data_IF_164882133948
#
_entry.id   IF_164882133948
#
_cell.length_a   1.000
_cell.length_b   1.000
_cell.length_c   1.000
_cell.angle_alpha   90.00
_cell.angle_beta   90.00
_cell.angle_gamma   90.00
#
_symmetry.space_group_name_H-M   'P 1'
#
loop_
_entity.id
_entity.type
_entity.pdbx_description
1 polymer ?
#
# COMPACT_ATOMS: atom_id res chain seq x y z
N UNK A 1 16.59 7.81 -14.70
CA UNK A 1 15.29 7.23 -14.21
C UNK A 1 14.26 7.35 -12.87
N UNK A 2 13.42 8.03 -13.04
CA UNK A 2 11.98 7.91 -11.55
C UNK A 2 11.71 6.47 -11.31
N UNK A 3 11.96 5.69 -10.97
CA UNK A 3 11.03 4.70 -10.73
C UNK A 3 10.12 5.28 -9.62
N UNK A 4 8.79 5.63 -9.90
CA UNK A 4 7.53 5.50 -9.38
C UNK A 4 7.37 4.81 -8.60
N UNK A 5 6.62 5.12 -7.28
CA UNK A 5 6.80 4.05 -6.17
C UNK A 5 5.03 3.73 -6.49
N UNK A 6 4.68 2.63 -6.76
CA UNK A 6 3.02 2.34 -6.69
C UNK A 6 2.86 1.80 -5.51
N UNK A 7 1.08 2.16 -5.57
CA UNK A 7 0.71 1.45 -4.04
C UNK A 7 0.37 -0.17 -4.43
N UNK A 8 0.59 -1.11 -3.08
CA UNK A 8 -0.26 -2.21 -3.33
C UNK A 8 -1.46 -3.07 -2.84
N UNK A 9 -1.74 -3.56 -3.08
CA UNK A 9 -3.01 -4.23 -2.22
C UNK A 9 -4.49 -3.30 -2.14
N UNK A 10 -4.11 -2.49 -3.46
CA UNK A 10 -6.11 -1.68 -3.85
C UNK A 10 -6.33 -2.07 -4.98
N UNK A 11 -6.21 -2.36 -5.41
CA UNK A 11 -6.60 -2.95 -6.89
C UNK A 11 -6.98 -4.91 -6.76
N UNK A 12 -7.66 -5.29 -7.58
CA UNK A 12 -8.11 -6.73 -8.06
C UNK A 12 -6.87 -7.15 -8.01
N UNK A 13 -5.94 -6.59 -8.75
CA UNK A 13 -4.54 -7.64 -9.67
C UNK A 13 -3.52 -7.81 -8.96
N UNK A 14 -3.95 -6.92 -7.66
CA UNK A 14 -2.54 -7.01 -6.64
C UNK A 14 -2.57 -8.20 -5.61
N UNK A 15 -3.72 -8.91 -5.43
CA UNK A 15 -4.28 -9.45 -4.01
C UNK A 15 -3.32 -10.75 -4.13
N UNK A 16 -3.13 -11.49 -5.24
CA UNK A 16 -2.76 -12.97 -5.76
C UNK A 16 -1.11 -12.39 -5.98
N UNK A 17 -0.80 -11.05 -6.10
CA UNK A 17 0.52 -10.97 -6.17
C UNK A 17 1.67 -11.23 -5.39
N UNK A 18 2.91 -11.48 -5.26
CA UNK A 18 3.95 -12.26 -4.28
C UNK A 18 5.34 -10.77 -4.54
N UNK A 19 5.39 -10.53 -2.91
CA UNK A 19 6.91 -10.30 -3.28
C UNK A 19 7.96 -10.96 -2.39
N UNK A 20 8.97 -10.92 -3.44
CA UNK A 20 10.39 -11.98 -2.61
C UNK A 20 10.86 -11.13 -2.45
N UNK A 21 11.60 -11.18 -1.00
CA UNK A 21 12.36 -10.44 -0.38
C UNK A 21 13.63 -11.39 0.65
N UNK A 22 15.18 -11.32 -0.02
CA UNK A 22 15.98 -12.06 0.39
C UNK A 22 15.79 -13.55 -0.44
N UNK A 23 15.69 -14.26 0.66
CA UNK A 23 14.82 -15.74 0.51
C UNK A 23 13.34 -16.12 0.92
N UNK A 24 13.06 -15.16 1.16
CA UNK A 24 11.18 -15.33 1.33
C UNK A 24 10.71 -14.78 0.34
N UNK A 25 9.38 -15.67 0.23
CA UNK A 25 8.18 -15.05 -0.52
C UNK A 25 6.57 -14.20 -0.08
N UNK A 26 6.41 -13.83 -0.04
CA UNK A 26 4.84 -13.04 0.52
C UNK A 26 3.71 -13.17 -0.44
N UNK A 27 3.14 -13.09 -0.23
CA UNK A 27 1.38 -12.86 -0.74
C UNK A 27 1.62 -11.05 -0.31
N UNK A 28 0.81 -10.20 -0.97
CA UNK A 28 0.82 -8.66 -0.80
C UNK A 28 -0.17 -8.44 0.33
N UNK A 29 -1.21 -9.51 0.38
CA UNK A 29 -2.59 -9.04 0.71
C UNK A 29 -1.89 -9.41 2.47
N UNK A 30 -1.28 -10.68 2.47
CA UNK A 30 -1.33 -11.31 3.78
C UNK A 30 0.22 -10.67 4.55
N UNK A 31 0.82 -10.22 3.52
CA UNK A 31 1.82 -9.06 4.17
C UNK A 31 1.23 -7.68 4.64
N UNK A 32 0.36 -7.15 3.70
CA UNK A 32 -0.45 -6.22 4.26
C UNK A 32 -1.14 -6.38 5.65
N UNK A 33 -1.96 -6.71 5.50
CA UNK A 33 -2.40 -7.66 6.86
C UNK A 33 -1.96 -7.56 8.24
N UNK A 34 -0.72 -8.45 7.74
CA UNK A 34 0.16 -8.34 9.47
C UNK A 34 0.68 -7.15 9.34
N UNK A 35 0.88 -6.43 8.53
CA UNK A 35 1.75 -4.89 8.93
C UNK A 35 0.54 -3.92 9.52
N UNK A 36 -0.70 -4.21 8.99
CA UNK A 36 -2.10 -3.14 9.83
C UNK A 36 -2.05 -4.50 11.38
N UNK A 37 -2.09 -5.41 11.29
CA UNK A 37 -2.54 -5.84 12.87
C UNK A 37 -1.34 -5.77 13.57
N UNK A 38 0.16 -5.82 13.05
CA UNK A 38 1.33 -5.26 13.97
C UNK A 38 1.13 -4.01 14.75
N UNK A 39 0.68 -2.79 13.39
CA UNK A 39 0.53 -1.65 13.44
C UNK A 39 -0.52 -1.64 15.19
N UNK A 40 -1.70 -2.32 14.84
CA UNK A 40 -2.88 -2.08 16.15
C UNK A 40 -2.49 -3.01 16.84
N UNK A 41 -1.59 -3.98 17.51
CA UNK A 41 -1.07 -4.14 18.56
C UNK A 41 0.24 -3.66 19.14
N UNK A 42 1.63 -4.02 19.01
CA UNK A 42 2.06 -3.82 20.25
C UNK A 42 2.96 -2.24 19.43
N UNK A 43 2.88 -2.08 18.51
CA UNK A 43 3.56 -0.76 17.49
C UNK A 43 2.89 0.45 18.58
N UNK A 44 1.31 0.18 18.92
CA UNK A 44 0.46 1.74 18.92
C UNK A 44 0.71 1.33 20.58
N UNK A 45 0.37 0.53 21.42
CA UNK A 45 0.48 0.53 23.25
C UNK A 45 2.42 1.22 22.79
N UNK A 46 3.51 0.75 22.25
CA UNK A 46 4.53 1.22 22.62
C UNK A 46 4.70 2.80 22.11
N UNK A 47 3.87 3.49 20.87
CA UNK A 47 4.19 4.48 20.80
C UNK A 47 3.30 5.46 21.74
N UNK A 48 2.22 4.79 22.19
CA UNK A 48 1.19 5.73 23.18
C UNK A 48 2.48 5.79 24.50
N UNK A 49 3.09 4.79 24.92
CA UNK A 49 3.76 4.73 26.48
C UNK A 49 5.00 5.28 25.68
N UNK A 50 5.79 5.62 24.92
CA UNK A 50 6.46 6.91 24.37
C UNK A 50 6.57 8.07 24.39
N UNK A 51 5.42 8.40 23.97
CA UNK A 51 4.89 9.85 24.15
C UNK A 51 4.62 10.31 25.47
N UNK A 52 3.75 9.43 26.39
CA UNK A 52 3.18 9.62 27.31
C UNK A 52 4.94 9.90 28.83
N UNK A 53 5.69 8.85 28.71
CA UNK A 53 7.21 8.80 29.17
C UNK A 53 7.92 10.12 28.43
N UNK A 54 7.69 10.61 27.53
CA UNK A 54 8.43 11.94 26.91
C UNK A 54 7.84 12.87 27.40
N UNK A 55 6.98 12.87 28.05
CA UNK A 55 5.71 14.55 28.18
C UNK A 55 5.38 15.01 26.96
N UNK A 56 5.01 14.42 26.07
CA UNK A 56 4.66 14.61 24.56
C UNK A 56 3.34 14.41 24.30
N UNK A 57 2.21 14.14 26.07
CA UNK A 57 0.60 13.53 25.77
C UNK A 57 0.90 12.26 25.88
N UNK A 58 -0.68 12.29 24.85
CA UNK A 58 -0.98 10.81 25.00
C UNK A 58 -1.65 10.57 23.79
N UNK A 59 -1.63 9.61 22.84
CA UNK A 59 -3.17 9.17 21.63
C UNK A 59 -4.12 8.63 22.35
N UNK A 60 -5.15 9.53 22.18
CA UNK A 60 -6.46 9.34 22.79
C UNK A 60 -6.48 7.70 22.49
N UNK A 61 -6.85 6.87 23.09
CA UNK A 61 -8.04 5.88 23.34
C UNK A 61 -9.57 6.11 22.23
N UNK A 62 -9.42 6.09 21.06
CA UNK A 62 -11.28 6.28 20.46
C UNK A 62 -11.40 4.69 21.00
N UNK A 63 -13.05 5.04 20.92
CA UNK A 63 -13.70 3.50 21.12
C UNK A 63 -13.65 2.70 20.10
N UNK A 64 -12.76 2.63 18.99
CA UNK A 64 -12.51 1.90 18.24
C UNK A 64 -10.66 2.28 17.98
N UNK A 65 -9.59 1.91 18.08
CA UNK A 65 -8.05 2.07 17.42
C UNK A 65 -8.36 2.30 16.06
N UNK A 66 -9.26 1.45 14.94
CA UNK A 66 -9.67 1.33 13.81
C UNK A 66 -10.27 2.54 13.33
N UNK A 67 -10.75 3.82 13.99
CA UNK A 67 -11.24 4.92 13.85
C UNK A 67 -9.91 5.65 13.36
N UNK A 68 -8.65 5.63 13.82
CA UNK A 68 -7.33 6.44 13.25
C UNK A 68 -7.00 5.57 12.04
N UNK A 69 -7.83 5.02 11.76
CA UNK A 69 -7.40 4.30 10.13
C UNK A 69 -8.34 4.44 8.64
N UNK A 70 -9.93 4.24 9.27
CA UNK A 70 -10.77 4.11 8.43
C UNK A 70 -11.60 5.90 8.54
N UNK A 71 -12.00 6.10 9.74
CA UNK A 71 -13.06 7.81 9.83
C UNK A 71 -11.93 8.48 10.27
N UNK A 72 -10.65 8.84 10.73
CA UNK A 72 -10.22 9.68 11.67
C UNK A 72 -10.67 10.31 12.56
N UNK A 73 -9.61 11.21 13.52
CA UNK A 73 -10.12 11.14 14.91
C UNK A 73 -10.12 13.32 14.51
N UNK A 74 -11.74 13.64 15.02
CA UNK A 74 -11.63 15.29 15.18
C UNK A 74 -10.49 15.95 15.76
N UNK A 75 -9.93 16.85 15.22
CA UNK A 75 -8.52 17.36 15.86
C UNK A 75 -8.71 19.07 15.40
N UNK A 76 -7.73 19.87 15.26
CA UNK A 76 -7.10 21.46 15.38
C UNK A 76 -6.04 20.93 14.92
N UNK A 77 -5.77 21.87 13.41
CA UNK A 77 -4.63 22.26 12.99
C UNK A 77 -4.37 23.74 13.26
N UNK A 78 -2.63 23.76 13.85
CA UNK A 78 -2.55 24.85 13.88
C UNK A 78 -1.00 25.04 13.23
N UNK A 79 -0.80 25.77 11.51
CA UNK A 79 0.59 26.05 11.20
C UNK A 79 0.58 27.08 11.48
N UNK A 80 2.51 27.71 11.86
CA UNK A 80 2.36 29.13 11.81
C UNK A 80 2.23 30.01 10.89
N UNK A 81 1.95 31.05 11.75
CA UNK A 81 1.47 31.88 10.58
C UNK A 81 -0.49 32.00 10.21
N UNK A 82 -0.99 30.91 10.62
CA UNK A 82 -2.15 30.57 10.23
C UNK A 82 -3.11 30.37 11.71
N UNK A 83 -4.47 30.36 11.10
CA UNK A 83 -5.54 29.88 12.13
C UNK A 83 -5.29 28.69 12.41
N UNK A 84 -5.92 28.31 13.63
CA UNK A 84 -6.79 26.98 14.05
C UNK A 84 -7.38 26.86 12.88
N UNK A 85 -7.42 25.45 12.25
CA UNK A 85 -8.39 24.66 11.26
C UNK A 85 -9.00 23.22 11.92
N UNK A 86 -10.31 23.72 12.10
CA UNK A 86 -10.76 22.29 12.46
C UNK A 86 -10.81 21.25 11.94
N UNK A 87 -10.66 19.71 11.55
CA UNK A 87 -10.56 18.94 10.69
C UNK A 87 -10.59 17.70 11.26
N UNK A 88 -10.27 16.55 10.68
CA UNK A 88 -10.25 15.11 10.83
C UNK A 88 -8.49 14.56 10.61
N UNK A 89 -7.33 14.02 11.34
CA UNK A 89 -6.97 13.22 11.69
C UNK A 89 -7.06 11.88 11.07
N UNK A 90 -6.22 11.60 10.34
CA UNK A 90 -6.55 9.83 9.78
C UNK A 90 -4.74 8.96 9.43
N UNK A 91 -4.13 7.86 10.12
CA UNK A 91 -2.93 7.78 9.37
C UNK A 91 -3.71 5.92 8.15
N UNK A 92 -2.51 6.21 7.20
CA UNK A 92 -2.39 5.67 6.59
C UNK A 92 -1.47 4.72 6.18
N UNK A 93 -1.39 3.39 6.32
CA UNK A 93 -0.22 2.45 5.84
C UNK A 93 -0.49 2.08 4.51
N UNK A 94 0.48 2.29 3.77
CA UNK A 94 0.37 1.62 2.69
C UNK A 94 2.04 1.07 2.32
N UNK A 95 1.82 -0.32 1.83
CA UNK A 95 2.82 -1.07 1.18
C UNK A 95 3.27 -0.32 -0.16
N UNK A 96 4.55 0.14 -0.55
CA UNK A 96 5.09 0.35 -1.92
C UNK A 96 5.97 0.33 -2.51
N UNK A 97 5.47 -0.42 -4.11
CA UNK A 97 6.47 -1.15 -5.05
C UNK A 97 6.92 -0.22 -6.19
N UNK A 98 8.26 -0.02 -6.35
CA UNK A 98 8.40 0.74 -7.67
C UNK A 98 10.22 -0.87 -8.64
N UNK A 99 9.34 -0.95 -9.74
CA UNK A 99 10.46 -1.71 -10.62
C UNK A 99 11.51 -0.60 -10.94
N UNK A 100 12.46 -1.60 -11.15
CA UNK A 100 13.55 -1.63 -11.94
C UNK A 100 13.30 -0.78 -13.22
N UNK A 101 12.62 -1.86 -13.81
CA UNK A 101 12.36 -1.14 -15.25
C UNK A 101 10.77 -0.90 -14.84
N UNK A 102 10.78 0.00 -16.43
CA UNK A 102 9.28 0.27 -16.33
C UNK A 102 8.84 -0.80 -17.28
N UNK A 103 7.69 -0.80 -16.70
CA UNK A 103 6.45 -2.04 -17.40
C UNK A 103 6.38 -0.85 -18.59
N UNK A 104 7.05 -1.90 -19.72
CA UNK A 104 6.74 -0.97 -20.96
C UNK A 104 5.39 -1.14 -21.00
N UNK A 105 4.30 -0.27 -21.22
CA UNK A 105 2.67 -0.90 -21.72
C UNK A 105 2.95 -1.83 -22.26
N UNK A 106 2.33 -2.68 -22.73
CA UNK A 106 2.47 -3.64 -24.21
C UNK A 106 1.86 -2.75 -25.06
N UNK A 107 2.32 -1.73 -26.09
CA UNK A 107 2.04 -1.65 -27.42
C UNK A 107 1.03 -2.09 -27.79
N UNK A 108 -0.21 -1.84 -27.94
CA UNK A 108 -1.40 -2.79 -28.51
C UNK A 108 -1.14 -3.51 -29.75
N UNK A 109 -1.24 -4.61 -29.60
CA UNK A 109 -0.64 -5.96 -30.94
C UNK A 109 0.00 -5.61 -32.04
N UNK A 110 1.11 -5.41 -31.89
CA UNK A 110 1.47 -5.54 -33.43
C UNK A 110 1.99 -6.79 -33.30
N UNK A 111 0.96 -8.06 -34.24
CA UNK A 111 1.04 -9.23 -34.26
C UNK A 111 2.19 -10.44 -33.98
N UNK A 112 1.71 -10.44 -32.54
CA UNK A 112 2.15 -11.49 -31.69
C UNK A 112 2.48 -12.82 -32.69
N UNK A 113 4.37 -13.23 -32.35
CA UNK A 113 4.58 -14.07 -33.11
C UNK A 113 3.96 -15.68 -32.95
N UNK A 114 2.87 -15.34 -31.89
CA UNK A 114 2.13 -16.55 -31.63
C UNK A 114 1.14 -16.68 -32.70
N UNK A 115 0.38 -15.36 -33.40
CA UNK A 115 -0.49 -15.47 -33.93
C UNK A 115 -0.17 -15.65 -35.52
N UNK A 116 1.23 -15.36 -36.40
CA UNK A 116 1.61 -16.28 -37.42
C UNK A 116 2.12 -18.04 -37.00
N UNK A 117 2.26 -18.37 -36.08
CA UNK A 117 2.09 -19.73 -35.99
C UNK A 117 0.64 -20.05 -36.01
N UNK A 118 -0.03 -19.80 -35.78
CA UNK A 118 -1.40 -20.55 -35.82
C UNK A 118 -1.93 -20.07 -36.81
N UNK A 119 -1.81 -19.22 -37.75
CA UNK A 119 -2.12 -19.09 -39.07
C UNK A 119 -1.55 -20.61 -40.01
N UNK A 120 -0.32 -20.64 -40.09
CA UNK A 120 0.77 -21.63 -40.28
C UNK A 120 0.16 -23.05 -40.35
N UNK A 121 -0.50 -23.13 -39.23
CA UNK A 121 -0.81 -24.41 -38.85
C UNK A 121 -2.01 -24.71 -39.30
N UNK A 122 -3.00 -23.61 -39.20
CA UNK A 122 -4.81 -23.80 -40.08
C UNK A 122 -4.12 -24.12 -41.48
N UNK A 123 -3.11 -23.72 -42.49
CA UNK A 123 -2.79 -23.95 -43.60
C UNK A 123 -2.80 -25.08 -43.95
N UNK A 124 -2.05 -25.44 -43.18
CA UNK A 124 -1.18 -27.21 -43.02
C UNK A 124 -2.26 -28.40 -42.67
N UNK A 125 -3.19 -27.92 -42.40
CA UNK A 125 -4.67 -29.43 -41.62
C UNK A 125 -5.16 -29.35 -43.16
N UNK A 126 -5.02 -28.60 -44.11
CA UNK A 126 -6.07 -29.21 -45.42
C UNK A 126 -5.51 -30.15 -46.38
#
# INVERSE_FOLDING_TARGET
MNNEFRKLGKESDTDDAMIYIDSHSFKVIDMTQYIVKAFFGEFWEKLRNKLSSEGRGSIPYSRSISSWFNEGMECELLVPGKKWQKGKVRIKISLEFAPDELEIEETPESESPLEDIRRQISQITQ
#
